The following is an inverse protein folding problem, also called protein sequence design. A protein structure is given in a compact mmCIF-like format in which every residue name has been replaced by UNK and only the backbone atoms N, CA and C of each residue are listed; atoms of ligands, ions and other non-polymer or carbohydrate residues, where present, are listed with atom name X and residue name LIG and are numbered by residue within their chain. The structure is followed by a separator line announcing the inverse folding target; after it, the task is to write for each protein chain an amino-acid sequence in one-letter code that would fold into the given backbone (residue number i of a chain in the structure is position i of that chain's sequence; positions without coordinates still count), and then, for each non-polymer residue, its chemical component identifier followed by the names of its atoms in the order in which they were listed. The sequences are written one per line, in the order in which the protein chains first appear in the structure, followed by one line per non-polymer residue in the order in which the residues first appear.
data_IF_825385192265
#
_entry.id   IF_825385192265
#
_cell.length_a   1.000
_cell.length_b   1.000
_cell.length_c   1.000
_cell.angle_alpha   90.00
_cell.angle_beta   90.00
_cell.angle_gamma   90.00
#
_symmetry.space_group_name_H-M   'P 1'
#
loop_
_entity.id
_entity.type
_entity.pdbx_description
1 polymer ?
#
# COMPACT_ATOMS: atom_id res chain seq x y z
N UNK A 1 7.67 4.38 28.18
CA UNK A 1 7.31 4.98 27.18
C UNK A 1 7.74 3.91 26.02
N UNK A 2 6.74 4.03 24.75
CA UNK A 2 6.48 2.82 23.89
C UNK A 2 8.26 3.40 23.23
N UNK A 3 8.82 4.09 23.12
CA UNK A 3 9.81 5.04 22.60
C UNK A 3 10.85 4.03 22.97
N UNK A 4 10.66 3.79 24.59
CA UNK A 4 12.08 2.80 25.25
C UNK A 4 11.67 1.68 24.93
N UNK A 5 10.41 0.87 24.53
CA UNK A 5 10.44 -0.33 24.06
C UNK A 5 10.86 -0.43 22.86
N UNK A 6 10.71 0.32 22.18
CA UNK A 6 11.16 0.17 20.52
C UNK A 6 12.76 -0.01 20.27
N UNK A 7 13.03 1.06 21.25
CA UNK A 7 14.78 0.81 21.34
C UNK A 7 15.14 -0.33 22.07
N UNK A 8 14.86 -0.76 23.23
CA UNK A 8 15.21 -1.92 23.54
C UNK A 8 14.93 -3.58 22.54
N UNK A 9 13.75 -3.37 21.78
CA UNK A 9 13.60 -4.59 20.78
C UNK A 9 14.17 -3.96 19.49
N UNK A 10 14.65 -3.36 19.36
CA UNK A 10 16.02 -2.55 18.32
C UNK A 10 17.67 -3.79 18.73
N UNK A 11 17.69 -3.22 19.96
CA UNK A 11 18.89 -3.21 20.63
C UNK A 11 19.33 -4.86 20.87
N UNK A 12 18.04 -5.66 21.52
CA UNK A 12 18.39 -7.01 21.59
C UNK A 12 18.18 -8.11 20.21
N UNK A 13 18.15 -7.32 19.40
CA UNK A 13 18.10 -8.76 17.62
C UNK A 13 19.58 -7.70 17.34
N UNK A 14 19.96 -7.12 17.56
CA UNK A 14 21.13 -6.46 17.28
C UNK A 14 21.03 -6.29 15.17
N UNK A 15 20.06 -5.51 15.01
CA UNK A 15 19.83 -5.39 13.38
C UNK A 15 20.63 -4.16 13.27
N UNK A 16 20.88 -3.93 12.20
CA UNK A 16 21.30 -2.23 12.06
C UNK A 16 20.24 -1.82 11.31
N UNK A 17 19.19 -2.06 10.55
CA UNK A 17 18.26 -2.02 9.84
C UNK A 17 17.03 -3.07 9.54
N UNK A 18 16.19 -2.80 9.99
CA UNK A 18 15.06 -3.58 9.54
C UNK A 18 13.83 -2.94 9.80
N UNK A 19 12.48 -3.73 9.29
CA UNK A 19 10.78 -3.47 10.02
C UNK A 19 10.31 -3.57 11.08
N UNK A 20 9.97 -2.91 11.49
CA UNK A 20 9.32 -2.84 13.04
C UNK A 20 7.72 -2.91 12.91
N UNK A 21 7.37 -4.06 13.00
CA UNK A 21 6.06 -3.97 13.55
C UNK A 21 5.28 -3.79 14.85
N UNK A 22 4.59 -2.76 15.33
CA UNK A 22 3.78 -2.37 16.02
C UNK A 22 2.42 -2.73 15.90
N UNK A 23 1.86 -3.41 17.10
CA UNK A 23 0.81 -4.22 17.00
C UNK A 23 -0.04 -3.64 18.51
N UNK A 24 -1.49 -3.25 18.56
CA UNK A 24 -1.50 -2.64 19.53
C UNK A 24 -3.16 -4.01 19.41
N UNK A 25 -3.22 -4.30 20.47
CA UNK A 25 -4.85 -5.50 20.43
C UNK A 25 -5.66 -4.21 21.64
N UNK A 26 -7.23 -4.35 21.54
CA UNK A 26 -8.18 -3.94 22.22
C UNK A 26 -7.82 -4.55 23.78
N UNK A 27 -7.30 -5.65 24.10
CA UNK A 27 -7.51 -6.21 25.13
C UNK A 27 -8.13 -7.29 25.49
N UNK A 28 -8.54 -7.97 26.43
CA UNK A 28 -9.45 -8.99 27.01
C UNK A 28 -10.58 -8.02 27.27
N UNK A 29 -11.87 -8.81 26.87
CA UNK A 29 -13.42 -8.40 27.09
C UNK A 29 -14.01 -9.48 27.89
N UNK A 30 -14.20 -9.43 29.11
CA UNK A 30 -15.13 -10.18 30.11
C UNK A 30 -16.02 -10.14 29.64
N UNK A 31 -17.04 -11.01 29.67
CA UNK A 31 -18.17 -11.04 28.81
C UNK A 31 -19.76 -10.76 29.59
N UNK A 32 -19.22 -9.71 30.24
CA UNK A 32 -19.66 -9.04 31.42
C UNK A 32 -19.70 -7.74 31.59
N UNK A 33 -18.54 -7.02 30.80
CA UNK A 33 -18.29 -5.69 30.69
C UNK A 33 -17.80 -5.10 29.63
N UNK A 34 -18.36 -4.68 28.65
CA UNK A 34 -17.68 -3.80 27.93
C UNK A 34 -16.70 -2.99 27.79
N UNK A 35 -15.98 -3.17 29.06
CA UNK A 35 -14.68 -2.26 29.31
C UNK A 35 -13.91 -3.10 29.12
N UNK A 36 -12.75 -2.66 27.76
CA UNK A 36 -11.76 -3.22 27.84
C UNK A 36 -10.73 -2.65 28.47
N UNK A 37 -9.84 -3.92 29.31
CA UNK A 37 -9.23 -3.61 29.98
C UNK A 37 -7.90 -4.41 29.54
N UNK A 38 -7.06 -3.33 29.77
CA UNK A 38 -5.23 -4.21 29.31
C UNK A 38 -5.31 -4.43 28.00
N UNK A 39 -5.02 -3.08 26.86
CA UNK A 39 -4.48 -3.42 25.75
C UNK A 39 -3.31 -4.37 25.93
N UNK A 40 -3.16 -5.44 24.88
CA UNK A 40 -1.36 -5.67 24.66
C UNK A 40 -0.94 -5.01 23.43
N UNK A 41 0.96 -5.17 23.70
CA UNK A 41 1.33 -4.69 22.77
C UNK A 41 2.64 -5.56 22.19
N UNK A 42 2.64 -5.65 21.05
CA UNK A 42 2.90 -6.16 20.04
C UNK A 42 3.59 -5.89 19.57
N UNK A 43 5.28 -5.63 19.44
CA UNK A 43 6.41 -5.25 18.96
C UNK A 43 7.41 -6.27 17.76
N UNK A 44 7.59 -6.07 17.10
CA UNK A 44 8.11 -7.28 16.54
C UNK A 44 9.61 -6.80 15.03
N UNK A 45 10.62 -7.03 15.24
CA UNK A 45 11.58 -6.34 14.40
C UNK A 45 11.83 -8.11 12.95
N UNK A 46 11.69 -7.33 11.94
CA UNK A 46 12.43 -8.53 10.90
C UNK A 46 13.70 -7.61 10.24
N UNK A 47 14.54 -8.52 9.70
CA UNK A 47 15.69 -7.64 8.66
C UNK A 47 14.92 -7.48 7.86
N UNK A 48 15.74 -6.18 6.89
CA UNK A 48 15.06 -5.28 5.91
C UNK A 48 15.15 -6.64 4.32
N UNK A 49 13.79 -6.18 4.14
CA UNK A 49 14.39 -7.13 2.49
C UNK A 49 14.51 -6.49 1.32
N UNK A 50 14.62 -7.12 0.24
CA UNK A 50 15.64 -6.43 -0.64
C UNK A 50 14.08 -5.80 -1.40
N UNK A 51 13.90 -4.77 -2.28
CA UNK A 51 13.40 -3.55 -2.88
C UNK A 51 13.34 -4.33 -4.22
N UNK A 52 12.59 -4.16 -5.26
CA UNK A 52 12.97 -4.45 -6.77
C UNK A 52 13.45 -3.32 -7.06
N UNK A 53 14.06 -3.32 -8.17
CA UNK A 53 14.80 -1.93 -8.80
C UNK A 53 14.09 -2.17 -9.94
N UNK A 54 13.75 -2.86 -10.90
CA UNK A 54 12.90 -3.07 -12.18
C UNK A 54 11.86 -3.16 -11.95
N UNK A 55 10.78 -2.64 -12.77
CA UNK A 55 9.04 -2.84 -12.76
C UNK A 55 8.80 -4.28 -12.24
N UNK A 56 7.87 -4.35 -11.38
CA UNK A 56 7.05 -5.29 -10.83
C UNK A 56 5.57 -5.64 -11.49
N UNK A 57 5.31 -6.26 -11.48
CA UNK A 57 3.73 -7.26 -12.66
C UNK A 57 3.38 -7.35 -11.42
N UNK A 58 2.25 -6.81 -11.62
CA UNK A 58 0.71 -6.34 -11.10
C UNK A 58 -0.22 -7.14 -11.44
N UNK A 59 -1.66 -8.05 -10.74
CA UNK A 59 -2.12 -8.95 -11.77
C UNK A 59 -3.68 -8.16 -10.83
N UNK A 60 -4.23 -8.27 -12.02
CA UNK A 60 -6.19 -7.77 -11.41
C UNK A 60 -6.52 -8.62 -10.93
N UNK A 61 -7.41 -8.85 -9.91
CA UNK A 61 -8.32 -9.56 -9.57
C UNK A 61 -9.58 -8.80 -8.82
N UNK A 62 -10.52 -9.70 -9.30
CA UNK A 62 -12.05 -9.58 -8.69
C UNK A 62 -11.63 -9.59 -7.29
N UNK A 63 -12.12 -8.51 -6.80
CA UNK A 63 -12.40 -8.64 -5.33
C UNK A 63 -13.13 -9.32 -4.49
N UNK A 64 -14.70 -8.95 -5.05
CA UNK A 64 -15.63 -10.63 -5.12
C UNK A 64 -15.05 -12.04 -5.10
N UNK A 65 -14.11 -12.49 -5.09
CA UNK A 65 -13.59 -13.76 -4.86
C UNK A 65 -12.68 -14.12 -3.68
N UNK A 66 -12.17 -13.03 -2.96
CA UNK A 66 -11.68 -12.91 -1.40
C UNK A 66 -12.60 -12.07 -0.66
N UNK A 67 -12.34 -12.57 0.23
CA UNK A 67 -13.22 -11.98 1.94
C UNK A 67 -12.31 -10.86 2.01
N UNK A 68 -12.26 -10.24 1.06
CA UNK A 68 -12.13 -8.28 1.79
C UNK A 68 -13.42 -7.54 1.80
N UNK A 69 -12.79 -7.15 3.51
CA UNK A 69 -13.79 -5.87 4.02
C UNK A 69 -13.53 -4.98 3.99
N UNK A 70 -14.32 -4.04 3.60
CA UNK A 70 -13.95 -2.42 3.07
C UNK A 70 -15.13 -1.76 4.47
N UNK A 71 -14.23 -1.04 5.26
CA UNK A 71 -14.67 0.15 6.20
C UNK A 71 -14.83 1.61 5.59
N UNK A 72 -15.99 2.15 6.10
CA UNK A 72 -16.48 3.15 5.82
C UNK A 72 -16.22 4.20 7.44
N UNK A 73 -15.55 4.66 7.87
CA UNK A 73 -14.20 4.95 7.23
C UNK A 73 -13.01 3.65 7.28
N UNK A 74 -12.19 3.56 6.66
CA UNK A 74 -10.96 2.21 6.28
C UNK A 74 -10.18 2.03 7.63
N UNK A 75 -10.48 1.07 8.23
CA UNK A 75 -9.51 0.66 8.92
C UNK A 75 -8.30 -0.24 8.72
N UNK A 76 -7.13 0.46 9.06
CA UNK A 76 -5.92 -1.04 8.87
C UNK A 76 -6.21 -1.62 10.03
N UNK A 77 -7.14 -2.89 9.95
CA UNK A 77 -7.73 -3.96 10.54
C UNK A 77 -6.42 -5.09 10.61
N UNK A 78 -6.54 -6.33 11.19
CA UNK A 78 -5.59 -7.38 10.76
C UNK A 78 -6.41 -8.53 10.35
N UNK A 79 -7.65 -7.85 9.67
CA UNK A 79 -8.22 -9.24 9.06
C UNK A 79 -8.17 -9.11 7.72
N UNK A 80 -6.46 -10.22 7.32
CA UNK A 80 -5.72 -9.84 5.89
C UNK A 80 -5.90 -11.01 5.41
N UNK A 81 -6.78 -12.27 5.26
CA UNK A 81 -6.98 -13.42 5.13
C UNK A 81 -7.45 -13.39 3.58
N UNK A 82 -8.17 -12.37 3.25
CA UNK A 82 -8.72 -12.38 1.76
C UNK A 82 -7.42 -11.73 1.02
N UNK A 83 -6.71 -10.53 1.21
CA UNK A 83 -5.49 -10.36 0.90
C UNK A 83 -4.21 -11.16 0.57
N UNK A 84 -4.07 -12.20 1.56
CA UNK A 84 -2.98 -13.16 1.38
C UNK A 84 -2.82 -14.44 0.84
N UNK A 85 -4.72 -14.42 0.22
CA UNK A 85 -5.36 -15.54 -0.48
C UNK A 85 -4.94 -15.12 -2.49
N UNK A 86 -5.34 -13.77 -2.13
CA UNK A 86 -5.52 -12.41 -3.64
C UNK A 86 -3.87 -12.67 -3.63
N UNK A 87 -2.80 -12.82 -2.46
CA UNK A 87 -0.85 -12.67 -3.19
C UNK A 87 -0.76 -14.17 -3.45
N UNK A 88 -1.53 -14.74 -3.39
CA UNK A 88 -0.86 -16.26 -3.40
C UNK A 88 -1.57 -16.65 -4.75
N UNK A 89 -2.64 -15.72 -4.97
CA UNK A 89 -2.87 -16.24 -6.53
C UNK A 89 -2.40 -15.26 -7.71
N UNK A 90 -2.18 -14.39 -7.06
CA UNK A 90 -1.39 -13.56 -7.81
C UNK A 90 0.14 -13.79 -8.28
N UNK A 91 1.22 -14.74 -7.11
CA UNK A 91 2.35 -15.28 -7.52
C UNK A 91 2.38 -16.45 -8.35
N UNK A 92 0.95 -17.16 -8.41
CA UNK A 92 1.14 -18.32 -9.38
C UNK A 92 0.67 -17.66 -10.84
N UNK A 93 0.68 -16.46 -11.02
CA UNK A 93 0.18 -15.84 -12.22
C UNK A 93 1.78 -15.17 -12.27
N UNK A 94 2.77 -15.55 -11.79
CA UNK A 94 3.83 -14.38 -11.38
C UNK A 94 3.97 -13.08 -10.93
N UNK A 95 2.81 -12.80 -10.76
CA UNK A 95 2.72 -11.25 -10.24
C UNK A 95 3.19 -11.01 -8.89
N UNK A 96 4.00 -9.78 -8.65
CA UNK A 96 4.72 -9.28 -7.37
C UNK A 96 3.28 -8.70 -6.80
N UNK A 97 2.03 -8.51 -6.98
CA UNK A 97 1.39 -7.26 -6.33
C UNK A 97 -0.33 -7.39 -6.84
N UNK A 98 -0.75 -8.04 -6.33
CA UNK A 98 -2.68 -8.12 -7.26
C UNK A 98 -3.21 -6.61 -6.61
N UNK A 99 -3.54 -6.48 -7.39
CA UNK A 99 -4.46 -4.82 -7.73
C UNK A 99 -6.18 -5.09 -7.87
N UNK A 100 -6.91 -4.61 -7.09
CA UNK A 100 -8.50 -5.10 -6.92
C UNK A 100 -9.24 -4.01 -7.62
N UNK A 101 -10.39 -4.71 -8.14
CA UNK A 101 -11.60 -3.90 -8.64
C UNK A 101 -12.45 -4.56 -8.32
N UNK A 102 -13.50 -3.41 -7.93
CA UNK A 102 -14.68 -3.89 -6.95
C UNK A 102 -16.03 -4.49 -8.07
N UNK A 103 -17.30 -5.21 -7.78
CA UNK A 103 -18.21 -5.53 -9.08
C UNK A 103 -18.77 -4.53 -9.91
N UNK A 104 -18.22 -3.68 -9.64
CA UNK A 104 -18.43 -2.00 -10.70
C UNK A 104 -17.55 -2.06 -11.22
N UNK A 105 -16.31 -2.93 -11.78
CA UNK A 105 -15.51 -2.80 -12.49
C UNK A 105 -14.78 -1.98 -11.96
N UNK A 106 -14.31 -1.02 -10.73
CA UNK A 106 -13.68 0.12 -10.43
C UNK A 106 -12.84 0.00 -9.87
N UNK A 107 -11.38 0.13 -10.00
CA UNK A 107 -10.01 -0.14 -9.61
C UNK A 107 -10.01 0.64 -7.52
N UNK A 108 -9.82 -0.47 -7.15
CA UNK A 108 -9.93 -0.07 -5.77
C UNK A 108 -8.12 0.02 -5.26
N UNK A 109 -7.63 -0.80 -4.49
CA UNK A 109 -6.40 -0.77 -3.76
C UNK A 109 -5.24 -2.17 -4.02
N UNK A 110 -4.04 -2.22 -3.69
CA UNK A 110 -3.71 -3.68 -3.89
C UNK A 110 -3.74 -4.36 -2.51
N UNK A 111 -3.47 -5.24 -2.42
CA UNK A 111 -3.44 -6.34 -1.18
C UNK A 111 -2.36 -5.52 0.19
N UNK A 112 -1.80 -4.87 -0.12
CA UNK A 112 -0.82 -4.41 0.58
C UNK A 112 -0.23 -2.75 0.72
N UNK A 113 -0.81 -2.30 -0.90
CA UNK A 113 -0.32 -1.33 -1.14
C UNK A 113 -1.48 -0.43 -1.77
N UNK A 114 -0.86 1.00 -2.24
CA UNK A 114 -1.84 2.01 -2.92
C UNK A 114 -1.74 1.90 -4.59
N UNK A 115 -2.01 1.81 -5.35
CA UNK A 115 -2.10 2.15 -6.92
C UNK A 115 -2.50 3.10 -7.07
N UNK A 116 -1.34 3.93 -8.13
CA UNK A 116 -1.49 4.88 -8.87
C UNK A 116 -1.39 4.99 -10.26
N UNK A 117 -2.03 5.81 -11.22
CA UNK A 117 -1.50 5.77 -12.77
C UNK A 117 -1.57 7.21 -12.76
N UNK A 118 -0.79 7.33 -14.18
CA UNK A 118 -0.64 8.36 -15.11
C UNK A 118 -1.26 8.30 -16.15
N UNK A 119 -1.95 9.79 -16.70
CA UNK A 119 -2.16 9.75 -17.95
C UNK A 119 -2.21 11.26 -18.38
N UNK A 120 -1.62 11.79 -19.25
CA UNK A 120 -1.33 13.01 -19.72
C UNK A 120 -1.49 14.18 -19.10
N UNK A 121 0.32 13.65 -18.38
CA UNK A 121 0.82 14.02 -17.23
C UNK A 121 -0.52 14.45 -15.67
N UNK A 122 -1.31 14.04 -15.52
CA UNK A 122 -2.03 13.90 -14.83
C UNK A 122 -1.62 12.72 -13.80
N UNK A 123 -1.89 12.70 -13.16
CA UNK A 123 -1.48 12.05 -11.27
C UNK A 123 -3.11 11.31 -11.07
N UNK A 124 -3.32 9.92 -11.46
CA UNK A 124 -4.81 9.49 -10.77
C UNK A 124 -3.98 8.36 -9.74
N UNK A 125 -5.56 7.98 -8.91
CA UNK A 125 -5.55 6.98 -7.80
C UNK A 125 -6.83 7.06 -7.29
N UNK A 126 -7.56 6.08 -7.04
CA UNK A 126 -8.81 5.93 -6.50
C UNK A 126 -8.90 6.37 -5.20
N UNK A 127 -10.50 6.71 -5.54
CA UNK A 127 -10.85 7.58 -4.52
C UNK A 127 -10.86 7.06 -3.05
N UNK A 128 -10.90 7.51 -1.68
CA UNK A 128 -11.05 7.16 -0.44
C UNK A 128 -12.47 6.20 -0.19
N UNK A 129 -13.06 7.20 -0.90
CA UNK A 129 -15.23 6.55 -0.76
C UNK A 129 -15.08 4.97 -0.74
N UNK A 130 -14.11 4.69 -1.89
CA UNK A 130 -14.28 3.21 -2.24
C UNK A 130 -14.03 2.06 -0.36
N UNK A 131 -13.74 3.02 0.21
CA UNK A 131 -13.27 1.99 1.72
C UNK A 131 -11.62 1.59 1.43
N UNK A 132 -10.77 2.19 0.49
CA UNK A 132 -9.64 1.92 0.66
C UNK A 132 -8.82 2.89 1.87
N UNK A 133 -7.84 2.20 1.65
CA UNK A 133 -6.68 3.11 3.06
C UNK A 133 -5.96 4.00 2.41
N UNK A 134 -6.25 5.00 3.08
CA UNK A 134 -5.60 6.54 3.33
C UNK A 134 -3.95 6.37 3.42
N UNK A 135 -2.95 5.56 2.54
CA UNK A 135 -2.03 5.17 2.99
C UNK A 135 -0.86 6.38 3.31
N UNK A 136 -0.07 6.55 4.01
CA UNK A 136 1.03 7.22 4.53
C UNK A 136 1.72 7.74 3.43
N UNK A 137 2.07 6.80 2.22
CA UNK A 137 2.80 6.55 1.33
C UNK A 137 2.08 7.29 0.66
N UNK A 138 0.87 6.78 0.33
CA UNK A 138 -0.14 7.71 -0.84
C UNK A 138 -0.50 9.18 -0.62
N UNK A 139 -0.36 9.56 0.79
CA UNK A 139 -0.58 11.11 1.12
C UNK A 139 0.72 11.61 0.73
N UNK A 140 2.29 11.03 0.93
CA UNK A 140 3.31 11.76 0.87
C UNK A 140 3.63 11.61 -0.82
N UNK A 141 3.10 10.52 -1.64
CA UNK A 141 3.07 10.64 -3.39
C UNK A 141 2.19 12.02 -3.82
N UNK A 142 1.39 11.93 -3.22
CA UNK A 142 0.16 13.65 -3.91
C UNK A 142 1.32 14.76 -3.19
N UNK A 143 1.37 14.80 -1.92
CA UNK A 143 2.21 15.96 -2.01
C UNK A 143 3.37 16.41 -2.59
N UNK A 144 3.93 15.76 -3.29
CA UNK A 144 5.06 15.40 -3.94
C UNK A 144 4.44 15.85 -5.45
N UNK A 145 3.58 14.70 -5.66
CA UNK A 145 3.06 15.43 -7.03
C UNK A 145 2.38 16.60 -6.89
N UNK A 146 1.91 17.42 -6.32
CA UNK A 146 1.68 18.97 -5.94
C UNK A 146 3.02 19.96 -6.12
N UNK A 147 3.52 19.34 -5.74
CA UNK A 147 5.14 20.49 -5.26
C UNK A 147 6.00 20.49 -6.48
N UNK A 148 5.78 19.64 -7.57
CA UNK A 148 6.13 19.47 -8.37
C UNK A 148 5.29 19.50 -9.73
N UNK A 149 4.33 20.65 -9.50
CA UNK A 149 3.37 20.91 -10.45
C UNK A 149 2.60 19.92 -11.07
N UNK A 150 2.38 18.21 -10.99
CA UNK A 150 1.50 17.47 -11.56
C UNK A 150 0.22 17.53 -10.87
N UNK A 151 -0.65 17.64 -11.62
CA UNK A 151 -2.21 17.30 -11.88
C UNK A 151 -2.72 16.56 -10.77
N UNK A 152 -3.62 15.93 -9.70
CA UNK A 152 -4.03 15.32 -9.10
C UNK A 152 -5.40 14.84 -9.40
N UNK A 153 -5.81 13.90 -9.20
CA UNK A 153 -7.33 13.29 -9.70
C UNK A 153 -7.56 12.16 -8.71
N UNK A 154 -7.89 12.88 -7.54
CA UNK A 154 -8.64 11.14 -6.76
C UNK A 154 -10.09 10.73 -7.26
N UNK A 155 -10.23 9.68 -7.76
CA UNK A 155 -11.42 9.23 -8.53
C UNK A 155 -11.67 7.62 -8.82
N UNK A 156 -12.90 7.74 -9.50
CA UNK A 156 -13.18 6.17 -9.83
C UNK A 156 -12.36 6.26 -11.27
N UNK A 157 -11.27 4.84 -11.24
CA UNK A 157 -10.91 4.30 -12.44
C UNK A 157 -11.24 2.58 -12.78
N UNK A 158 -11.88 3.03 -14.27
CA UNK A 158 -12.51 1.68 -14.46
C UNK A 158 -11.65 1.04 -14.89
N UNK A 159 -11.24 -0.80 -14.97
CA UNK A 159 -10.55 -1.85 -14.92
C UNK A 159 -10.68 -1.76 -16.68
N UNK A 160 -11.69 -1.59 -17.85
CA UNK A 160 -11.36 -1.48 -18.67
C UNK A 160 -11.00 -0.16 -19.83
N UNK A 161 -10.12 0.97 -18.74
CA UNK A 161 -9.76 2.28 -19.17
C UNK A 161 -8.21 1.78 -18.70
N UNK A 162 -8.01 0.62 -18.22
CA UNK A 162 -6.34 0.90 -17.57
C UNK A 162 -5.16 0.83 -18.47
N UNK A 163 -5.64 0.09 -19.79
CA UNK A 163 -4.96 -0.35 -20.60
C UNK A 163 -4.57 1.47 -21.23
N UNK A 164 -5.14 2.31 -21.21
CA UNK A 164 -5.41 3.50 -21.55
C UNK A 164 -4.23 4.52 -20.89
N UNK A 165 -3.92 4.29 -19.95
CA UNK A 165 -3.10 4.82 -18.96
C UNK A 165 -1.24 4.97 -20.08
N UNK A 166 -0.54 6.20 -19.15
CA UNK A 166 1.03 5.94 -19.83
C UNK A 166 1.68 5.51 -18.82
N UNK A 167 1.22 5.45 -17.77
CA UNK A 167 2.25 4.63 -16.05
C UNK A 167 1.57 4.12 -15.11
N UNK A 168 1.51 3.78 -14.16
CA UNK A 168 1.41 2.96 -13.30
C UNK A 168 2.70 2.56 -12.29
N UNK A 169 2.35 3.17 -11.11
CA UNK A 169 3.06 2.81 -10.14
C UNK A 169 2.30 2.51 -8.65
N UNK A 170 2.86 1.37 -7.58
CA UNK A 170 2.62 1.04 -6.48
C UNK A 170 3.34 1.74 -5.41
N UNK A 171 2.53 1.58 -3.96
CA UNK A 171 2.92 2.74 -3.24
C UNK A 171 3.04 2.03 -1.28
N UNK A 172 3.71 2.01 -0.96
CA UNK A 172 3.90 1.68 0.78
C UNK A 172 4.58 1.77 1.59
N UNK A 173 4.97 2.53 2.73
CA UNK A 173 5.95 2.74 3.45
C UNK A 173 7.24 1.68 3.40
N UNK A 174 7.01 0.07 3.29
CA UNK A 174 8.37 -0.40 3.30
C UNK A 174 9.03 -0.46 1.93
N UNK A 175 8.11 -0.27 1.28
CA UNK A 175 8.77 -0.26 -0.47
C UNK A 175 9.02 1.53 -1.30
N UNK A 176 8.66 2.61 -0.39
CA UNK A 176 8.56 3.60 -1.68
C UNK A 176 7.84 3.31 -2.33
N UNK A 177 8.20 4.09 -3.77
CA UNK A 177 7.28 3.73 -4.92
C UNK A 177 8.45 2.72 -6.06
N UNK A 178 7.10 1.48 -6.40
CA UNK A 178 7.45 1.19 -7.64
C UNK A 178 6.90 1.02 -8.46
N UNK A 179 7.35 0.43 -9.56
CA UNK A 179 6.74 1.06 -10.98
C UNK A 179 6.26 -0.45 -11.52
N UNK A 180 5.22 0.01 -12.16
CA UNK A 180 4.60 -1.28 -12.32
C UNK A 180 4.26 -2.16 -13.84
N UNK A 181 3.78 -2.87 -13.94
CA UNK A 181 3.48 -3.89 -15.59
C UNK A 181 2.45 -4.56 -15.15
N UNK A 182 1.78 -4.71 -16.24
CA UNK A 182 0.81 -5.92 -16.24
C UNK A 182 0.69 -6.79 -17.76
N UNK A 183 0.26 -7.58 -18.05
CA UNK A 183 0.22 -8.76 -19.46
C UNK A 183 -0.15 -7.56 -20.47
N UNK A 184 0.59 -7.18 -22.08
CA UNK A 184 0.15 -6.56 -22.94
C UNK A 184 0.69 -5.36 -22.70
N UNK A 185 1.17 -4.77 -21.24
CA UNK A 185 1.17 -3.39 -21.00
C UNK A 185 2.51 -3.07 -20.62
N UNK A 186 2.83 -1.85 -21.13
CA UNK A 186 4.54 -1.64 -20.62
C UNK A 186 4.72 0.41 -20.53
N UNK A 187 5.79 0.30 -19.63
CA UNK A 187 5.50 2.06 -19.45
C UNK A 187 6.78 2.41 -19.95
N UNK A 188 7.46 3.67 -20.03
CA UNK A 188 8.62 4.65 -19.56
C UNK A 188 8.57 5.00 -18.57
N UNK A 189 7.48 5.00 -17.67
CA UNK A 189 7.64 5.37 -16.00
C UNK A 189 8.56 6.33 -15.95
N UNK A 190 8.10 7.61 -16.94
CA UNK A 190 8.99 8.89 -16.89
C UNK A 190 8.77 9.90 -15.26
N UNK A 191 7.15 9.70 -15.29
CA UNK A 191 6.66 10.89 -14.27
C UNK A 191 6.72 9.96 -12.74
N UNK A 192 6.86 8.31 -12.76
CA UNK A 192 6.89 7.73 -11.92
C UNK A 192 8.37 8.31 -11.53
N UNK A 193 9.57 7.78 -11.71
CA UNK A 193 10.84 8.07 -11.78
C UNK A 193 11.03 9.71 -11.52
N UNK A 194 10.07 10.54 -11.56
CA UNK A 194 10.55 12.13 -11.40
C UNK A 194 10.02 12.13 -9.60
N UNK A 195 8.78 11.27 -9.69
CA UNK A 195 7.89 11.30 -8.26
C UNK A 195 9.15 10.40 -7.05
N UNK A 196 9.23 9.40 -7.57
CA UNK A 196 10.29 8.70 -7.33
C UNK A 196 11.50 9.75 -6.92
N UNK A 197 12.33 10.25 -7.51
CA UNK A 197 13.22 10.91 -7.29
C UNK A 197 13.14 11.96 -5.87
N UNK A 198 11.78 12.87 -6.31
CA UNK A 198 12.06 13.84 -4.76
C UNK A 198 11.30 12.93 -3.77
N UNK A 199 10.66 12.16 -3.53
CA UNK A 199 10.54 11.11 -2.43
C UNK A 199 12.60 10.90 -1.80
N UNK A 200 13.08 10.28 -2.71
CA UNK A 200 14.48 10.07 -2.24
C UNK A 200 14.99 11.35 -1.63
N UNK A 201 14.67 12.71 -2.43
CA UNK A 201 15.54 13.83 -1.57
C UNK A 201 14.86 14.18 -0.27
N UNK A 202 13.31 13.78 -0.01
CA UNK A 202 12.80 14.18 0.70
C UNK A 202 12.91 13.28 1.75
N UNK A 203 13.53 11.56 1.95
CA UNK A 203 14.03 10.97 3.11
C UNK A 203 15.56 11.06 3.58
N UNK A 204 16.29 11.84 2.65
CA UNK A 204 17.61 11.95 2.97
C UNK A 204 17.62 13.14 3.72
N UNK A 205 16.76 14.40 3.86
CA UNK A 205 16.88 15.64 4.09
C UNK A 205 16.04 15.54 5.69
N UNK A 206 15.29 14.10 5.70
CA UNK A 206 14.59 14.15 7.56
C UNK A 206 15.44 13.33 8.58
#
# INVERSE_FOLDING_TARGET
SLFSLLNKVIHINNLESGIIRLMITRGDSNKTSPVFNMPCIYISIKPFYSIPIKPVKVVYLDETNYPIIRFTPAIKSMNYIGNMLSKRDCEKQGGYEPVFYNKDKIITECAIRNIFFIKDKVLYTPALELGILSGVMRETVLNIAESIDIEIKETYIYYDDINSMDEAFISSTGIGLLACYWDNWESKHHYTNLIKKELFKRIKNS
#
